data_IF_059246131035
#
_entry.id   IF_059246131035
#
_cell.length_a   1.000
_cell.length_b   1.000
_cell.length_c   1.000
_cell.angle_alpha   90.00
_cell.angle_beta   90.00
_cell.angle_gamma   90.00
#
_symmetry.space_group_name_H-M   'P 1'
#
loop_
_entity.id
_entity.type
_entity.pdbx_description
1 polymer ?
#
# COMPACT_ATOMS: atom_id res chain seq x y z
N UNK A 1 1.85 18.01 15.82
CA UNK A 1 1.63 17.80 14.19
C UNK A 1 2.74 17.35 13.51
N UNK A 2 1.68 16.17 12.48
CA UNK A 2 2.63 15.50 11.84
C UNK A 2 3.06 16.50 10.65
N UNK A 3 4.56 16.31 10.43
CA UNK A 3 5.51 16.99 9.41
C UNK A 3 5.62 15.88 8.06
N UNK A 4 5.25 16.03 6.92
CA UNK A 4 5.08 15.31 5.94
C UNK A 4 7.02 15.12 5.72
N UNK A 5 7.53 14.06 5.41
CA UNK A 5 8.86 14.16 4.37
C UNK A 5 8.63 14.42 3.23
N UNK A 6 7.58 14.45 2.49
CA UNK A 6 7.57 14.53 1.07
C UNK A 6 8.04 16.33 0.68
N UNK A 7 8.79 16.90 -0.50
CA UNK A 7 8.40 17.96 -0.08
C UNK A 7 7.53 18.42 -1.44
N UNK A 8 6.81 17.42 -1.78
CA UNK A 8 6.21 17.69 -3.01
C UNK A 8 5.52 16.55 -2.80
N UNK A 9 4.03 17.19 -3.19
CA UNK A 9 2.65 15.87 -3.42
C UNK A 9 2.53 15.33 -4.59
N UNK A 10 2.59 14.39 -5.07
CA UNK A 10 2.72 14.16 -6.54
C UNK A 10 1.04 13.56 -6.39
N UNK A 11 0.80 12.45 -5.57
CA UNK A 11 -0.23 11.75 -5.56
C UNK A 11 -1.32 12.17 -4.10
N UNK A 12 -2.50 11.86 -3.70
CA UNK A 12 -3.13 11.92 -2.85
C UNK A 12 -4.59 10.98 -3.24
N UNK A 13 -4.90 10.09 -1.99
CA UNK A 13 -6.16 9.54 -2.17
C UNK A 13 -6.39 9.11 -0.60
N UNK A 14 -7.63 8.13 -0.75
CA UNK A 14 -8.15 7.67 0.61
C UNK A 14 -7.77 6.11 0.73
N UNK A 15 -7.34 5.82 1.63
CA UNK A 15 -7.46 3.76 1.91
C UNK A 15 -7.49 4.01 3.15
N UNK A 16 -8.02 2.78 3.77
CA UNK A 16 -7.65 1.96 4.63
C UNK A 16 -6.77 1.24 5.34
N UNK A 17 -6.26 1.24 6.22
CA UNK A 17 -4.85 0.67 6.92
C UNK A 17 -5.51 -0.47 7.49
N UNK A 18 -4.99 -1.32 7.28
CA UNK A 18 -5.14 -2.92 8.03
C UNK A 18 -4.92 -2.51 9.56
N UNK A 19 -5.81 -2.74 10.44
CA UNK A 19 -4.46 -2.63 11.80
C UNK A 19 -5.63 -4.33 12.72
N UNK A 20 -4.97 -5.32 12.02
CA UNK A 20 -5.48 -6.30 13.16
C UNK A 20 -6.67 -6.91 13.33
N UNK A 21 -6.78 -7.30 14.66
CA UNK A 21 -7.94 -7.90 14.80
C UNK A 21 -8.81 -6.26 15.34
N UNK A 22 -7.78 -5.13 15.89
CA UNK A 22 -8.87 -3.85 15.65
C UNK A 22 -9.47 -3.16 14.64
N UNK A 23 -9.34 -4.08 12.94
CA UNK A 23 -10.37 -3.23 12.36
C UNK A 23 -9.21 -2.66 11.41
N UNK A 24 -9.60 -1.73 10.46
CA UNK A 24 -9.34 -0.65 9.74
C UNK A 24 -9.56 0.64 10.22
N UNK A 25 -8.34 1.65 9.75
CA UNK A 25 -8.13 2.89 10.02
C UNK A 25 -8.37 3.69 8.87
N UNK A 26 -8.94 4.43 8.70
CA UNK A 26 -9.54 5.45 7.62
C UNK A 26 -8.31 6.24 7.27
N UNK A 27 -7.90 7.01 6.44
CA UNK A 27 -7.14 8.24 6.29
C UNK A 27 -7.02 8.35 4.48
N UNK A 28 -5.82 8.96 4.63
CA UNK A 28 -5.34 9.42 3.53
C UNK A 28 -3.79 8.95 2.99
N UNK A 29 -3.75 8.32 1.81
CA UNK A 29 -2.36 8.45 1.61
C UNK A 29 -1.92 9.30 0.62
N UNK A 30 -0.57 9.55 1.00
CA UNK A 30 0.25 10.52 0.23
C UNK A 30 1.37 10.37 -0.54
N UNK A 31 1.50 10.78 -1.80
CA UNK A 31 2.58 9.83 -2.54
C UNK A 31 3.18 11.05 -3.06
N UNK A 32 4.63 11.46 -2.28
CA UNK A 32 5.62 12.72 -2.88
C UNK A 32 6.55 11.42 -3.19
N UNK A 33 7.39 13.18 -2.87
CA UNK A 33 9.05 13.24 -3.68
C UNK A 33 9.94 11.84 -2.81
N UNK A 34 9.19 11.90 -1.65
CA UNK A 34 10.10 11.36 -0.97
C UNK A 34 10.10 9.87 -0.16
N UNK A 35 8.30 9.86 0.06
CA UNK A 35 7.81 8.57 0.66
C UNK A 35 6.71 8.84 0.08
N UNK A 36 6.14 7.69 0.96
CA UNK A 36 4.72 7.27 1.07
C UNK A 36 4.03 7.02 2.45
N UNK A 37 3.18 7.80 2.40
CA UNK A 37 2.55 8.36 3.99
C UNK A 37 1.09 7.86 3.89
N UNK A 38 0.67 8.30 4.81
CA UNK A 38 -0.42 7.57 5.71
C UNK A 38 -0.85 8.51 7.16
N UNK A 39 -2.46 9.07 6.40
CA UNK A 39 -2.73 9.81 7.84
C UNK A 39 -3.79 9.51 8.18
N UNK A 40 -4.08 9.18 9.12
CA UNK A 40 -5.33 8.82 10.15
C UNK A 40 -6.31 9.78 10.38
N UNK A 41 -7.59 9.89 9.52
CA UNK A 41 -8.74 11.06 9.78
C UNK A 41 -9.00 11.06 11.18
N UNK A 42 -9.09 10.82 11.55
CA UNK A 42 -9.87 10.52 12.88
C UNK A 42 -8.65 10.84 13.83
N UNK A 43 -7.11 10.86 13.78
CA UNK A 43 -6.09 11.21 14.75
C UNK A 43 -4.93 11.28 13.60
N UNK A 44 -4.40 12.99 13.38
CA UNK A 44 -3.76 13.16 12.73
C UNK A 44 -1.93 12.87 12.96
N UNK A 45 -2.12 13.32 14.49
CA UNK A 45 -0.91 12.57 14.78
C UNK A 45 -0.66 10.46 14.61
N UNK A 46 -1.68 10.01 14.16
CA UNK A 46 -1.58 8.33 14.09
C UNK A 46 -1.12 8.91 12.29
N UNK A 47 0.17 8.59 11.98
CA UNK A 47 0.61 8.35 11.23
C UNK A 47 1.45 7.50 10.09
N UNK A 48 1.85 6.88 9.33
CA UNK A 48 2.85 5.84 8.95
C UNK A 48 3.49 6.69 7.60
N UNK A 49 4.57 6.80 7.94
CA UNK A 49 6.27 7.29 6.88
C UNK A 49 6.93 6.54 6.22
N UNK A 50 6.87 6.24 5.31
CA UNK A 50 7.95 5.03 4.59
C UNK A 50 8.66 5.85 3.55
N UNK A 51 9.80 6.06 3.70
CA UNK A 51 10.84 6.86 2.57
C UNK A 51 10.86 5.45 1.37
N UNK A 52 10.89 5.98 0.53
CA UNK A 52 10.87 4.81 -0.84
C UNK A 52 12.24 3.81 -0.82
N UNK A 53 13.17 4.42 -0.16
CA UNK A 53 14.22 3.42 -0.11
C UNK A 53 13.74 2.32 0.91
N UNK A 54 12.90 2.78 1.58
CA UNK A 54 12.65 1.22 2.83
C UNK A 54 11.67 0.55 2.59
N UNK A 55 11.39 0.23 1.33
CA UNK A 55 10.69 -0.49 0.58
C UNK A 55 11.18 -1.33 0.20
N UNK A 56 10.70 -2.64 0.59
CA UNK A 56 11.45 -3.82 0.17
C UNK A 56 10.77 -4.56 -1.14
N UNK A 57 9.45 -4.53 -0.87
CA UNK A 57 8.77 -5.10 -1.72
C UNK A 57 6.96 -4.60 -1.59
N UNK A 58 6.32 -4.70 -2.78
CA UNK A 58 4.85 -4.17 -2.99
C UNK A 58 4.35 -5.69 -3.07
N UNK A 59 3.55 -5.96 -2.72
CA UNK A 59 2.69 -7.02 -3.08
C UNK A 59 1.26 -6.75 -3.33
N UNK A 60 0.81 -6.91 -4.66
CA UNK A 60 -0.80 -6.34 -5.09
C UNK A 60 -1.49 -7.53 -4.95
N UNK A 61 -2.57 -7.48 -4.68
CA UNK A 61 -3.58 -8.62 -4.14
C UNK A 61 -4.69 -8.50 -5.47
N UNK A 62 -4.49 -9.09 -6.59
CA UNK A 62 -5.56 -9.28 -7.83
C UNK A 62 -6.27 -10.36 -7.56
N UNK A 63 -7.63 -10.19 -8.59
CA UNK A 63 -8.83 -10.82 -8.23
C UNK A 63 -9.22 -10.51 -9.44
N UNK A 64 -10.53 -11.20 -9.69
CA UNK A 64 -10.71 -11.61 -11.47
C UNK A 64 -9.72 -11.63 -12.39
N UNK A 65 -8.84 -12.44 -12.62
CA UNK A 65 -7.79 -13.03 -12.98
C UNK A 65 -6.78 -11.54 -13.27
N UNK A 66 -6.42 -11.13 -12.65
CA UNK A 66 -5.74 -10.02 -12.52
C UNK A 66 -6.52 -8.11 -13.15
N UNK A 67 -7.80 -8.32 -13.35
CA UNK A 67 -8.57 -7.16 -13.83
C UNK A 67 -8.51 -5.99 -12.68
N UNK A 68 -8.06 -6.51 -11.46
CA UNK A 68 -8.98 -5.82 -10.26
C UNK A 68 -8.01 -5.88 -9.17
N UNK A 69 -7.59 -4.33 -8.79
CA UNK A 69 -6.66 -4.99 -7.67
C UNK A 69 -7.46 -4.13 -6.31
N UNK A 70 -7.62 -4.70 -5.73
CA UNK A 70 -8.00 -4.06 -4.44
C UNK A 70 -7.17 -3.61 -3.38
N UNK A 71 -6.65 -4.59 -2.68
CA UNK A 71 -5.43 -4.37 -1.67
C UNK A 71 -3.92 -4.47 -1.96
N UNK A 72 -3.14 -3.97 -1.04
CA UNK A 72 -1.55 -4.20 -1.27
C UNK A 72 -0.88 -4.43 -0.09
N UNK A 73 0.17 -4.81 0.09
CA UNK A 73 1.11 -4.82 0.99
C UNK A 73 2.16 -4.07 0.82
N UNK A 74 3.16 -3.24 1.42
CA UNK A 74 3.78 -2.78 1.67
C UNK A 74 4.95 -3.37 2.44
N UNK A 75 5.83 -4.20 1.99
CA UNK A 75 6.65 -4.89 2.31
C UNK A 75 7.97 -4.01 2.60
N UNK A 76 8.44 -4.12 4.56
CA UNK A 76 9.25 -2.74 4.68
C UNK A 76 11.13 -3.76 4.93
N UNK A 77 11.94 -2.32 5.00
CA UNK A 77 12.87 -3.55 5.28
C UNK A 77 13.37 -3.68 6.63
N UNK A 78 12.68 -2.60 7.51
CA UNK A 78 12.49 -2.96 9.11
C UNK A 78 11.53 -2.56 9.88
N UNK A 79 10.43 -1.93 9.21
CA UNK A 79 9.01 -1.84 10.03
C UNK A 79 8.13 -2.90 9.72
N UNK A 80 8.36 -4.15 9.27
CA UNK A 80 7.40 -4.97 8.93
C UNK A 80 6.51 -4.57 7.42
N UNK A 81 5.33 -5.23 7.80
CA UNK A 81 4.20 -5.09 6.91
C UNK A 81 3.35 -4.46 7.02
N UNK A 82 2.64 -3.65 5.90
CA UNK A 82 1.29 -2.73 6.00
C UNK A 82 0.47 -3.56 4.79
N UNK A 83 -0.87 -3.41 5.17
CA UNK A 83 -2.15 -3.85 4.49
C UNK A 83 -2.75 -2.62 4.15
N UNK A 84 -3.20 -1.96 2.77
CA UNK A 84 -3.28 -1.05 2.59
C UNK A 84 -5.38 -1.48 1.52
N UNK A 85 -5.85 -0.97 1.91
CA UNK A 85 -7.48 -1.28 0.77
C UNK A 85 -8.05 0.02 0.39
N UNK A 86 -8.04 0.00 -1.02
CA UNK A 86 -8.64 1.22 -1.42
C UNK A 86 -9.16 1.12 -2.96
N UNK A 87 -9.90 1.90 -2.84
CA UNK A 87 -11.02 1.54 -4.31
C UNK A 87 -10.06 1.72 -5.73
N UNK A 88 -9.01 2.43 -5.78
CA UNK A 88 -8.11 2.78 -6.74
C UNK A 88 -6.70 2.44 -6.50
N UNK A 89 -6.63 1.47 -5.95
CA UNK A 89 -5.35 0.64 -5.55
C UNK A 89 -4.32 0.51 -6.34
N UNK A 90 -5.13 0.21 -7.93
CA UNK A 90 -4.22 0.26 -9.12
C UNK A 90 -3.51 0.73 -9.61
N UNK A 91 -4.27 2.98 -9.36
CA UNK A 91 -3.81 3.78 -10.12
C UNK A 91 -2.64 3.94 -8.51
N UNK A 92 -2.69 3.89 -7.64
CA UNK A 92 -1.61 4.35 -6.13
C UNK A 92 -0.24 3.56 -6.33
N UNK A 93 -0.76 1.95 -7.04
CA UNK A 93 0.73 1.04 -7.56
C UNK A 93 1.35 1.80 -8.72
N UNK A 94 0.27 2.37 -9.70
CA UNK A 94 1.42 3.25 -10.73
C UNK A 94 2.25 3.92 -10.46
N UNK A 95 1.53 5.25 -9.39
CA UNK A 95 2.47 6.24 -9.01
C UNK A 95 3.75 5.59 -7.95
N UNK A 96 3.47 4.67 -7.19
CA UNK A 96 4.12 4.18 -6.66
C UNK A 96 5.49 3.48 -7.43
N UNK A 97 5.52 2.56 -8.84
CA UNK A 97 5.82 2.20 -9.68
C UNK A 97 7.42 3.56 -10.20
N UNK A 98 7.01 4.46 -10.06
CA UNK A 98 7.36 5.38 -10.62
C UNK A 98 8.90 6.01 -9.46
N UNK A 99 8.76 5.93 -8.56
CA UNK A 99 9.92 5.67 -7.10
C UNK A 99 10.30 4.41 -6.83
N UNK A 100 9.71 3.34 -7.25
CA UNK A 100 10.70 2.06 -6.58
C UNK A 100 11.19 0.58 -7.70
N UNK A 101 10.49 1.91 -9.13
CA UNK A 101 10.70 0.78 -10.18
C UNK A 101 9.58 -0.38 -10.00
N UNK A 102 9.88 -0.96 -11.12
CA UNK A 102 8.64 -1.99 -11.75
C UNK A 102 8.95 -3.52 -11.04
N UNK A 103 10.12 -3.85 -10.90
CA UNK A 103 10.76 -5.36 -10.29
C UNK A 103 10.25 -4.92 -8.79
N UNK A 104 9.78 -3.81 -8.00
CA UNK A 104 9.82 -4.57 -6.44
C UNK A 104 7.87 -4.27 -6.39
N UNK A 105 7.14 -4.11 -7.50
CA UNK A 105 5.47 -4.86 -7.62
C UNK A 105 5.62 -6.17 -7.93
N UNK A 106 5.31 -6.88 -7.24
CA UNK A 106 4.23 -8.17 -7.72
C UNK A 106 3.34 -8.36 -7.14
N UNK A 107 2.73 -9.48 -8.05
CA UNK A 107 1.24 -9.92 -8.10
C UNK A 107 0.96 -10.61 -7.16
N UNK A 108 0.11 -11.27 -6.19
CA UNK A 108 -0.38 -12.14 -5.77
C UNK A 108 -1.89 -12.59 -6.03
N UNK A 109 -1.81 -14.06 -5.91
CA UNK A 109 -2.93 -14.28 -6.06
C UNK A 109 -3.81 -14.54 -4.34
N UNK A 110 -5.06 -14.99 -4.00
CA UNK A 110 -5.35 -15.01 -2.48
C UNK A 110 -5.20 -16.41 -2.31
N UNK A 111 -4.55 -16.44 -0.99
CA UNK A 111 -4.40 -17.67 -0.89
C UNK A 111 -5.10 -19.07 -0.80
N UNK A 112 -6.26 -18.60 -0.70
CA UNK A 112 -7.89 -19.56 -0.56
C UNK A 112 -7.93 -19.58 -2.22
N UNK A 113 -7.38 -19.32 -3.20
CA UNK A 113 -7.99 -19.84 -4.92
C UNK A 113 -7.98 -21.11 -4.74
N UNK A 114 -9.04 -21.69 -5.02
CA UNK A 114 -9.23 -23.16 -5.49
C UNK A 114 -8.14 -23.77 -6.50
N UNK A 115 -7.96 -22.97 -7.54
CA UNK A 115 -6.96 -23.32 -8.22
C UNK A 115 -5.53 -23.78 -7.69
N UNK A 116 -4.94 -22.90 -7.36
CA UNK A 116 -3.95 -23.53 -6.72
C UNK A 116 -3.51 -24.76 -5.39
N UNK A 117 -5.07 -24.56 -4.80
CA UNK A 117 -5.10 -25.49 -3.99
C UNK A 117 -4.87 -27.29 -4.52
N UNK A 118 -5.51 -27.19 -5.63
CA UNK A 118 -6.16 -28.22 -6.50
C UNK A 118 -4.77 -28.65 -7.54
N UNK A 119 -3.91 -27.57 -7.38
CA UNK A 119 -3.08 -27.78 -8.45
C UNK A 119 -1.56 -28.94 -7.58
N UNK A 120 -1.24 -29.54 -8.71
CA UNK A 120 -0.20 -30.43 -8.28
C UNK A 120 1.28 -30.52 -8.32
#
# INVERSE_FOLDING_TARGET
>A
MAVSLNTKAIYKTKANLFNGGLGFKNGDILIGDRAFEFYNHQNPESYLQIPWEEIKLVRAHVMFKGRFIRAYYIDTKQAGTFQFISSDAGRTLKMMRDFIGNDKIVKTEPLFSLKKLFKK
#
